data_IF_398110274525
#
_entry.id   IF_398110274525
#
_cell.length_a   1.000
_cell.length_b   1.000
_cell.length_c   1.000
_cell.angle_alpha   90.00
_cell.angle_beta   90.00
_cell.angle_gamma   90.00
#
_symmetry.space_group_name_H-M   'P 1'
#
loop_
_entity.id
_entity.type
_entity.pdbx_description
1 polymer ?
#
# COMPACT_ATOMS: atom_id res chain seq x y z
N UNK A 1 10.91 14.62 4.88
CA UNK A 1 9.64 14.41 3.10
C UNK A 1 8.79 15.18 3.71
N UNK A 2 7.82 16.01 2.26
CA UNK A 2 7.02 16.61 3.15
C UNK A 2 6.01 16.14 2.79
N UNK A 3 4.57 15.78 3.53
CA UNK A 3 3.82 15.35 2.83
C UNK A 3 1.98 16.53 3.38
N UNK A 4 1.14 15.80 2.54
CA UNK A 4 0.05 16.75 2.87
C UNK A 4 -0.89 16.18 3.95
N UNK A 5 -1.22 15.24 3.42
CA UNK A 5 -2.31 14.43 4.47
C UNK A 5 -2.04 13.38 4.82
N UNK A 6 -1.57 12.90 6.22
CA UNK A 6 -1.19 11.73 6.75
C UNK A 6 -2.38 10.96 7.02
N UNK A 7 -3.55 11.65 7.31
CA UNK A 7 -4.60 10.73 8.10
C UNK A 7 -5.75 10.48 6.97
N UNK A 8 -5.38 10.72 5.72
CA UNK A 8 -5.78 9.81 4.21
C UNK A 8 -5.45 8.62 4.37
N UNK A 9 -6.76 7.35 4.51
CA UNK A 9 -6.32 6.15 4.22
C UNK A 9 -6.85 5.93 3.03
N UNK A 10 -6.17 4.54 2.87
CA UNK A 10 -6.08 3.84 1.29
C UNK A 10 -6.21 2.59 1.81
N UNK A 11 -6.87 1.65 0.33
CA UNK A 11 -6.74 0.52 0.64
C UNK A 11 -5.44 -0.43 -0.15
N UNK A 12 -4.39 -0.65 0.86
CA UNK A 12 -2.98 -0.77 0.15
C UNK A 12 -2.86 -2.22 0.01
N UNK A 13 -2.40 -2.62 -1.11
CA UNK A 13 -2.58 -4.27 -1.70
C UNK A 13 -1.08 -4.38 -2.14
N UNK A 14 -0.37 -5.79 -2.00
CA UNK A 14 0.39 -6.34 -2.98
C UNK A 14 0.14 -6.07 -4.58
N UNK A 15 1.45 -5.53 -5.34
CA UNK A 15 0.72 -5.89 -6.78
C UNK A 15 1.04 -7.36 -6.94
N UNK A 16 2.40 -7.99 -6.63
CA UNK A 16 1.88 -9.51 -7.17
C UNK A 16 0.33 -10.49 -7.21
N UNK A 17 -0.23 -10.13 -5.92
CA UNK A 17 -1.56 -10.43 -5.68
C UNK A 17 -2.82 -9.69 -6.65
N UNK A 18 -2.55 -8.72 -6.89
CA UNK A 18 -3.37 -8.11 -7.99
C UNK A 18 -3.48 -8.59 -9.72
N UNK A 19 -2.02 -8.65 -9.92
CA UNK A 19 -1.73 -9.21 -11.06
C UNK A 19 -2.02 -10.93 -10.82
N UNK A 20 -2.16 -11.66 -10.26
CA UNK A 20 -2.96 -12.69 -10.11
C UNK A 20 -4.56 -12.50 -10.23
N UNK A 21 -5.21 -11.81 -9.70
CA UNK A 21 -6.38 -11.11 -10.13
C UNK A 21 -6.49 -10.98 -11.43
N UNK A 22 -5.97 -10.18 -12.14
CA UNK A 22 -5.54 -10.05 -13.73
C UNK A 22 -5.90 -11.73 -14.38
N UNK A 23 -4.90 -12.18 -13.69
CA UNK A 23 -4.61 -13.45 -14.88
C UNK A 23 -5.90 -14.65 -14.65
N UNK A 24 -6.92 -14.50 -13.69
CA UNK A 24 -7.61 -15.12 -13.19
C UNK A 24 -8.66 -14.47 -13.80
N UNK A 25 -9.08 -13.51 -14.11
CA UNK A 25 -10.17 -12.44 -14.92
C UNK A 25 -10.51 -13.31 -16.57
N UNK A 26 -8.95 -13.01 -16.81
CA UNK A 26 -8.40 -13.66 -18.58
C UNK A 26 -8.81 -15.20 -18.53
N UNK A 27 -9.17 -16.05 -17.16
CA UNK A 27 -9.56 -17.29 -17.49
C UNK A 27 -11.14 -17.61 -17.71
N UNK A 28 -11.59 -16.47 -17.30
CA UNK A 28 -13.34 -16.88 -17.31
C UNK A 28 -13.94 -17.01 -18.22
N UNK A 29 -14.90 -17.35 -18.77
CA UNK A 29 -15.96 -17.62 -20.13
C UNK A 29 -16.33 -16.43 -20.40
N UNK A 30 -16.52 -15.83 -19.88
CA UNK A 30 -17.65 -14.64 -20.34
C UNK A 30 -16.74 -13.61 -19.73
N UNK A 31 -16.42 -12.21 -20.42
CA UNK A 31 -15.88 -10.81 -19.28
C UNK A 31 -17.00 -10.78 -18.33
N UNK A 32 -16.31 -9.63 -17.79
CA UNK A 32 -16.82 -8.74 -16.43
C UNK A 32 -16.38 -8.27 -15.98
N UNK A 33 -16.69 -7.18 -15.24
CA UNK A 33 -15.99 -6.02 -14.26
C UNK A 33 -15.68 -6.19 -12.70
N UNK A 34 -14.94 -6.44 -12.66
CA UNK A 34 -14.09 -6.61 -10.86
C UNK A 34 -13.23 -5.71 -10.12
N UNK A 35 -13.82 -5.64 -8.96
CA UNK A 35 -12.88 -4.49 -8.24
C UNK A 35 -11.93 -5.97 -7.10
N UNK A 36 -10.49 -5.32 -7.60
CA UNK A 36 -10.12 -5.82 -7.00
C UNK A 36 -8.88 -4.91 -5.83
N UNK A 37 -9.44 -5.59 -4.63
CA UNK A 37 -8.50 -4.36 -3.29
C UNK A 37 -8.61 -5.46 -2.22
N UNK A 38 -7.95 -4.89 -0.78
CA UNK A 38 -7.71 -5.51 0.22
C UNK A 38 -9.11 -5.69 0.73
N UNK A 39 -9.84 -4.79 0.66
CA UNK A 39 -10.71 -4.31 1.56
C UNK A 39 -10.59 -4.04 3.56
N UNK A 40 -9.13 -3.60 3.57
CA UNK A 40 -8.48 -2.30 4.78
C UNK A 40 -8.18 -1.29 3.79
N UNK A 41 -8.58 -0.70 4.98
CA UNK A 41 -7.78 0.72 4.56
C UNK A 41 -6.90 1.13 5.89
N UNK A 42 -5.89 2.06 5.26
CA UNK A 42 -4.55 2.03 6.65
C UNK A 42 -4.21 3.52 6.18
N UNK A 43 -4.06 4.50 7.22
CA UNK A 43 -3.38 6.07 6.84
C UNK A 43 -2.21 5.85 6.50
N UNK A 44 -1.54 7.17 5.72
CA UNK A 44 0.00 7.20 5.39
C UNK A 44 0.56 7.38 6.87
N UNK A 45 0.09 7.85 8.12
CA UNK A 45 0.33 7.83 9.32
C UNK A 45 1.13 6.02 9.55
N UNK A 46 0.40 5.37 9.96
CA UNK A 46 -0.02 3.99 10.06
C UNK A 46 1.21 3.42 9.23
N UNK A 47 1.27 4.06 7.60
CA UNK A 47 2.45 3.08 6.87
C UNK A 47 3.77 3.43 7.35
N UNK A 48 4.39 4.81 7.75
CA UNK A 48 5.20 5.96 8.21
C UNK A 48 5.76 5.16 9.68
N UNK A 49 4.88 4.79 10.37
CA UNK A 49 5.39 4.21 11.97
C UNK A 49 5.46 2.83 11.59
N UNK A 50 5.01 2.12 10.67
CA UNK A 50 5.53 0.39 10.67
C UNK A 50 7.09 0.78 9.71
N UNK A 51 6.96 1.99 8.71
CA UNK A 51 8.42 2.00 7.82
C UNK A 51 9.61 2.06 8.41
N UNK A 52 9.43 3.14 9.65
CA UNK A 52 10.52 3.86 10.14
C UNK A 52 10.58 2.58 11.56
N UNK A 53 9.90 2.08 12.10
CA UNK A 53 10.29 0.59 12.77
C UNK A 53 10.74 0.08 12.11
N UNK A 54 10.53 -0.26 10.81
CA UNK A 54 11.58 -1.43 10.11
C UNK A 54 12.70 -1.15 9.62
N UNK A 55 13.05 0.48 9.56
CA UNK A 55 14.18 0.51 9.20
C UNK A 55 15.22 1.37 10.52
N UNK A 56 14.58 0.96 11.92
CA UNK A 56 15.43 1.14 13.05
C UNK A 56 15.47 2.37 13.34
N UNK A 57 14.45 3.57 12.60
CA UNK A 57 14.93 4.59 12.49
C UNK A 57 14.15 5.28 13.51
N UNK A 58 12.92 4.94 14.50
CA UNK A 58 12.19 5.07 15.54
C UNK A 58 11.01 6.48 15.06
N UNK A 59 10.77 7.62 15.63
CA UNK A 59 9.50 8.31 16.02
C UNK A 59 9.87 9.10 14.16
N UNK A 60 8.61 8.47 13.22
CA UNK A 60 8.78 9.07 11.96
C UNK A 60 8.57 11.17 12.01
N UNK A 61 8.31 11.11 12.86
CA UNK A 61 7.91 12.78 13.19
C UNK A 61 9.40 13.27 12.84
N UNK A 62 9.96 12.73 13.04
CA UNK A 62 11.94 13.20 12.67
C UNK A 62 11.90 13.29 11.77
N UNK A 63 11.36 12.53 10.57
CA UNK A 63 11.98 12.61 9.06
C UNK A 63 10.85 13.07 8.18
N UNK A 64 9.79 13.72 8.92
CA UNK A 64 8.41 14.15 8.22
C UNK A 64 7.93 15.37 8.48
N UNK A 65 8.04 16.56 7.56
CA UNK A 65 6.74 17.66 7.73
C UNK A 65 5.75 17.84 6.96
N UNK A 66 4.93 17.74 7.69
CA UNK A 66 3.77 18.38 7.46
C UNK A 66 3.46 19.47 6.13
N UNK A 67 3.30 19.83 5.22
CA UNK A 67 3.50 21.07 3.87
C UNK A 67 2.35 21.39 3.49
N UNK A 68 1.43 22.50 4.51
CA UNK A 68 0.03 22.53 3.71
C UNK A 68 0.09 23.32 2.53
N UNK A 69 1.16 23.90 1.95
CA UNK A 69 0.76 23.34 0.48
C UNK A 69 0.33 23.52 -0.13
N UNK A 70 0.36 21.82 0.22
CA UNK A 70 0.65 19.99 -0.13
C UNK A 70 -1.21 20.00 0.09
N UNK A 71 -2.02 20.98 0.90
CA UNK A 71 -3.33 20.11 0.98
C UNK A 71 -4.08 20.64 0.00
N UNK A 72 -4.67 19.27 -0.84
CA UNK A 72 -5.59 19.47 -1.28
C UNK A 72 -7.11 20.03 -1.13
N UNK A 73 -8.13 20.81 -1.72
CA UNK A 73 -8.88 21.83 -1.11
C UNK A 73 -10.35 20.40 -0.97
N UNK A 74 -9.94 19.43 -1.60
CA UNK A 74 -10.71 18.40 -1.79
C UNK A 74 -10.03 17.18 -1.50
N UNK A 75 -9.66 16.53 -0.30
CA UNK A 75 -9.02 15.31 -0.14
C UNK A 75 -10.20 14.27 0.61
N UNK A 76 -9.94 12.58 -0.69
CA UNK A 76 -10.86 12.03 -0.12
C UNK A 76 -10.10 11.34 0.96
N UNK A 77 -11.18 11.18 2.27
CA UNK A 77 -10.42 11.28 3.72
C UNK A 77 -10.16 9.49 3.66
N UNK A 78 -11.37 8.80 2.99
CA UNK A 78 -10.54 7.12 2.93
C UNK A 78 -10.92 6.51 1.88
N UNK A 79 -10.65 5.64 1.03
CA UNK A 79 -10.50 5.08 -0.30
C UNK A 79 -10.48 3.45 0.11
N UNK A 80 -11.89 3.28 0.61
CA UNK A 80 -11.97 1.47 0.41
C UNK A 80 -12.72 0.73 -0.32
N UNK A 81 -11.91 -0.24 -1.09
CA UNK A 81 -12.53 -1.12 -1.95
C UNK A 81 -13.67 -2.36 -1.15
N UNK A 82 -14.63 -3.02 -2.20
CA UNK A 82 -15.75 -4.02 -1.83
C UNK A 82 -15.07 -4.98 -3.28
N UNK A 83 -14.27 -5.85 -2.96
CA UNK A 83 -13.50 -7.28 -3.33
C UNK A 83 -14.42 -8.10 -3.53
N UNK A 84 -15.60 -8.35 -3.13
CA UNK A 84 -16.42 -9.58 -2.67
C UNK A 84 -16.55 -10.30 -3.84
N UNK A 85 -17.18 -9.95 -5.12
CA UNK A 85 -17.10 -10.12 -6.75
C UNK A 85 -16.14 -11.05 -6.86
N UNK A 86 -14.73 -10.45 -6.65
CA UNK A 86 -13.32 -11.12 -6.92
C UNK A 86 -13.76 -12.27 -6.18
N UNK A 87 -13.63 -12.10 -5.04
CA UNK A 87 -13.41 -13.07 -4.16
C UNK A 87 -14.45 -14.59 -4.07
N UNK A 88 -16.05 -13.99 -4.72
CA UNK A 88 -16.55 -15.25 -4.84
C UNK A 88 -16.30 -15.67 -6.22
N UNK A 89 -16.66 -15.05 -7.37
CA UNK A 89 -16.41 -15.45 -8.59
C UNK A 89 -15.61 -16.48 -8.92
N UNK A 90 -13.87 -15.38 -8.52
CA UNK A 90 -12.57 -15.65 -9.23
C UNK A 90 -11.82 -16.88 -8.05
N UNK A 91 -12.16 -16.78 -7.00
CA UNK A 91 -12.16 -17.23 -5.69
C UNK A 91 -10.84 -16.62 -5.54
N UNK A 92 -10.35 -15.67 -5.71
CA UNK A 92 -9.27 -14.98 -5.29
C UNK A 92 -9.30 -14.22 -4.04
N UNK A 93 -7.88 -13.60 -3.48
CA UNK A 93 -8.27 -13.15 -2.01
C UNK A 93 -6.83 -12.58 -2.13
N UNK A 94 -6.31 -11.61 -1.33
CA UNK A 94 -5.10 -10.89 -1.29
C UNK A 94 -4.36 -11.81 0.20
N UNK A 95 -3.41 -11.87 -0.38
CA UNK A 95 -2.36 -12.67 0.21
C UNK A 95 -1.44 -11.93 1.68
N UNK A 96 -1.32 -10.97 0.56
CA UNK A 96 0.09 -9.99 2.11
C UNK A 96 -0.77 -8.64 2.65
N UNK A 97 -0.66 -9.49 3.81
CA UNK A 97 -1.25 -7.76 4.71
C UNK A 97 -0.41 -6.78 4.91
N UNK A 98 -1.44 -5.79 5.22
CA UNK A 98 -0.92 -4.61 5.15
C UNK A 98 0.84 -4.28 5.54
N UNK A 99 0.32 -4.76 6.99
CA UNK A 99 1.91 -4.95 7.73
C UNK A 99 3.55 -5.36 7.07
N UNK A 100 2.66 -6.74 6.11
CA UNK A 100 3.91 -7.24 5.83
C UNK A 100 4.40 -6.43 4.37
N UNK A 101 3.31 -6.04 3.66
CA UNK A 101 3.49 -5.32 2.55
C UNK A 101 4.82 -3.69 2.87
N UNK A 102 4.58 -3.52 3.97
CA UNK A 102 5.49 -1.95 4.28
C UNK A 102 6.56 -2.87 4.42
N UNK A 103 6.51 -3.92 5.26
CA UNK A 103 8.04 -4.59 5.30
C UNK A 103 8.88 -5.04 4.21
N UNK A 104 7.98 -5.77 3.39
CA UNK A 104 8.41 -6.23 2.14
C UNK A 104 9.29 -5.08 1.70
N UNK A 105 8.47 -3.90 0.97
CA UNK A 105 9.06 -2.34 0.10
C UNK A 105 10.11 -1.90 1.05
N UNK A 106 10.31 -1.79 2.32
CA UNK A 106 11.31 -1.14 3.20
C UNK A 106 12.55 -2.20 3.17
N UNK A 107 12.56 -3.46 3.69
CA UNK A 107 13.56 -4.03 3.31
C UNK A 107 14.58 -3.88 2.43
N UNK A 108 13.19 -4.29 0.94
CA UNK A 108 13.86 -4.13 -0.20
C UNK A 108 14.72 -2.80 -1.01
N UNK A 109 13.69 -1.80 -0.24
CA UNK A 109 14.74 -0.16 -0.45
C UNK A 109 16.10 -0.39 0.24
N UNK A 110 15.96 -0.65 1.34
CA UNK A 110 17.09 -0.71 2.44
C UNK A 110 18.33 -1.67 1.50
N UNK A 111 18.03 -2.92 0.90
CA UNK A 111 18.98 -3.70 0.36
C UNK A 111 19.20 -2.83 -1.21
N UNK A 112 18.63 -2.35 -1.94
CA UNK A 112 18.73 -1.84 -2.72
C UNK A 112 19.43 -0.33 -2.93
N UNK A 113 19.77 0.12 -2.02
CA UNK A 113 20.39 1.13 -1.27
C UNK A 113 21.69 1.39 -1.17
N UNK A 114 21.76 0.25 -0.21
CA UNK A 114 23.43 -0.11 0.76
C UNK A 114 23.86 -0.75 -0.96
N UNK A 115 23.88 -1.71 -1.64
CA UNK A 115 24.13 -2.02 -2.56
C UNK A 115 24.53 -1.00 -3.96
N UNK A 116 23.82 0.09 -3.87
CA UNK A 116 23.62 1.04 -5.08
C UNK A 116 24.87 2.38 -4.56
N UNK A 117 24.70 2.45 -3.53
CA UNK A 117 26.04 3.53 -2.66
C UNK A 117 26.91 2.61 -2.67
N UNK A 118 27.28 1.11 -2.10
CA UNK A 118 28.30 1.04 -1.72
C UNK A 118 28.37 0.84 -0.22
N UNK A 119 27.19 0.95 0.33
CA UNK A 119 27.53 1.32 1.61
C UNK A 119 27.35 0.16 2.45
N UNK A 120 28.70 0.10 3.42
CA UNK A 120 28.80 -0.96 4.62
C UNK A 120 28.01 -0.93 5.57
#
# INVERSE_FOLDING_TARGET
>A
LFRSNIHAKRDWGFEGDYVEAMWLMLQQEKPDDFVISTGESHSVEEFLTIATDVAELGDWNNFVEIDEKNLRPTDIEELLGDSSKARKKLNWKPKVPFKELVEMMVKHDLEFFKEYYHLK
#
